data_IF_765963248249
#
_entry.id   IF_765963248249
#
_cell.length_a   1.000
_cell.length_b   1.000
_cell.length_c   1.000
_cell.angle_alpha   90.00
_cell.angle_beta   90.00
_cell.angle_gamma   90.00
#
_symmetry.space_group_name_H-M   'P 1'
#
loop_
_entity.id
_entity.type
_entity.pdbx_description
1 polymer ?
#
# COMPACT_ATOMS: atom_id res chain seq x y z
N UNK A 1 -1.18 9.62 7.00
CA UNK A 1 -0.67 8.42 7.06
C UNK A 1 1.31 8.99 6.15
N UNK A 2 1.96 7.76 6.98
CA UNK A 2 3.74 8.11 6.50
C UNK A 2 3.72 6.92 6.46
N UNK A 3 4.34 5.93 4.73
CA UNK A 3 5.03 4.34 5.30
C UNK A 3 6.75 5.19 4.52
N UNK A 4 7.07 4.42 5.42
CA UNK A 4 8.47 4.39 5.19
C UNK A 4 9.44 3.22 3.98
N UNK A 5 9.94 3.76 3.02
CA UNK A 5 10.37 2.84 2.27
C UNK A 5 12.29 2.33 1.87
N UNK A 6 12.56 1.53 2.59
CA UNK A 6 13.83 0.94 2.47
C UNK A 6 14.17 0.34 0.98
N UNK A 7 15.37 0.87 0.08
CA UNK A 7 15.35 0.81 -1.12
C UNK A 7 16.82 -0.01 -1.21
N UNK A 8 17.50 -0.96 -1.62
CA UNK A 8 18.48 -1.58 -1.47
C UNK A 8 18.68 -2.00 -3.04
N UNK A 9 19.80 -2.16 -3.58
CA UNK A 9 20.72 -2.66 -4.70
C UNK A 9 21.21 -4.14 -4.58
N UNK A 10 20.95 -5.33 -4.45
CA UNK A 10 21.84 -6.37 -4.45
C UNK A 10 23.35 -6.32 -5.24
N UNK A 11 24.02 -7.77 -5.17
CA UNK A 11 25.41 -7.36 -5.55
C UNK A 11 25.61 -8.26 -7.39
N UNK A 12 24.03 -8.69 -7.32
CA UNK A 12 23.58 -8.95 -8.86
C UNK A 12 23.18 -8.08 -9.49
N UNK A 13 22.37 -6.86 -8.70
CA UNK A 13 22.14 -5.44 -9.73
C UNK A 13 20.44 -5.72 -9.95
N UNK A 14 19.93 -6.92 -9.57
CA UNK A 14 18.75 -6.38 -8.83
C UNK A 14 18.16 -5.61 -7.74
N UNK A 15 16.98 -4.77 -7.73
CA UNK A 15 16.39 -4.12 -6.36
C UNK A 15 16.11 -4.76 -5.76
N UNK A 16 15.72 -3.99 -4.92
CA UNK A 16 14.66 -4.84 -3.39
C UNK A 16 13.86 -3.73 -2.61
N UNK A 17 12.68 -3.16 -2.46
CA UNK A 17 12.40 -2.45 -1.85
C UNK A 17 11.50 -3.26 -0.74
N UNK A 18 11.42 -2.55 0.73
CA UNK A 18 10.67 -2.99 1.18
C UNK A 18 10.61 -1.92 2.81
N UNK A 19 8.61 -2.01 3.34
CA UNK A 19 8.45 -1.36 4.04
C UNK A 19 8.43 -1.66 5.37
N UNK A 20 9.26 -1.77 6.27
CA UNK A 20 9.50 -1.99 7.68
C UNK A 20 8.12 -2.05 8.35
N UNK A 21 7.43 -1.21 8.36
CA UNK A 21 6.34 -1.02 9.11
C UNK A 21 5.19 -2.17 8.72
N UNK A 22 5.02 -2.90 7.56
CA UNK A 22 4.45 -3.76 7.22
C UNK A 22 5.51 -4.95 6.83
N UNK A 23 4.95 -5.85 8.24
CA UNK A 23 5.10 -6.89 8.02
C UNK A 23 5.19 -8.22 6.65
N UNK A 24 6.18 -8.54 6.23
CA UNK A 24 6.32 -9.20 4.61
C UNK A 24 5.76 -8.42 3.45
N UNK A 25 5.99 -7.05 3.68
CA UNK A 25 5.95 -6.30 2.70
C UNK A 25 7.60 -5.62 1.85
N UNK A 26 7.08 -7.10 1.40
CA UNK A 26 8.78 -6.45 0.30
C UNK A 26 9.04 -7.24 -1.04
N UNK A 27 9.68 -6.62 -2.14
CA UNK A 27 9.25 -7.33 -3.02
C UNK A 27 10.63 -6.71 -4.07
N UNK A 28 10.97 -7.49 -5.17
CA UNK A 28 11.96 -7.39 -6.01
C UNK A 28 11.33 -6.44 -7.27
N UNK A 29 12.71 -5.51 -7.82
CA UNK A 29 11.92 -4.89 -8.94
C UNK A 29 13.00 -5.45 -10.23
N UNK A 30 12.77 -5.24 -11.61
CA UNK A 30 13.94 -4.39 -12.72
C UNK A 30 14.34 -3.87 -12.43
N UNK A 31 14.21 -2.63 -11.63
CA UNK A 31 15.18 -1.21 -11.62
C UNK A 31 14.39 -0.33 -10.28
N UNK A 32 14.72 0.67 -9.64
CA UNK A 32 14.92 1.36 -8.76
C UNK A 32 13.13 1.70 -8.72
N UNK A 33 13.11 2.41 -9.49
CA UNK A 33 10.98 2.64 -9.56
C UNK A 33 10.60 1.45 -10.00
N UNK A 34 10.63 0.21 -11.10
CA UNK A 34 9.79 -0.41 -10.88
C UNK A 34 9.78 -1.32 -9.00
N UNK A 35 10.95 -1.06 -8.35
CA UNK A 35 10.09 -1.60 -6.86
C UNK A 35 9.77 -0.80 -6.10
N UNK A 36 10.41 0.31 -6.12
CA UNK A 36 9.52 1.31 -5.56
C UNK A 36 7.87 1.51 -5.82
N UNK A 37 7.70 1.26 -7.42
CA UNK A 37 6.24 1.31 -7.26
C UNK A 37 5.09 0.05 -6.62
N UNK A 38 5.86 -1.12 -7.18
CA UNK A 38 5.46 -2.32 -6.44
C UNK A 38 5.15 -2.43 -4.91
N UNK A 39 6.41 -1.90 -4.22
CA UNK A 39 6.34 -1.67 -2.48
C UNK A 39 5.21 -0.88 -2.31
N UNK A 40 4.98 0.36 -2.52
CA UNK A 40 3.91 1.08 -2.51
C UNK A 40 2.76 0.37 -2.84
N UNK A 41 2.34 -0.11 -4.20
CA UNK A 41 1.45 -0.83 -4.56
C UNK A 41 1.28 -2.25 -3.49
N UNK A 42 1.78 -2.83 -2.96
CA UNK A 42 2.04 -3.80 -2.03
C UNK A 42 1.10 -3.21 -0.77
N UNK A 43 2.47 -1.85 0.04
CA UNK A 43 1.85 -1.31 1.41
C UNK A 43 0.50 -1.15 1.25
N UNK A 44 -0.33 -0.06 0.03
CA UNK A 44 -1.49 0.11 0.05
C UNK A 44 -2.70 -1.44 0.14
N UNK A 45 -2.14 -2.67 -0.41
CA UNK A 45 -2.76 -3.74 -0.47
C UNK A 45 -3.11 -4.56 1.22
N UNK A 46 -1.79 -4.21 1.57
CA UNK A 46 -1.79 -4.62 3.25
C UNK A 46 -2.55 -3.43 4.24
N UNK A 47 -3.00 -2.39 3.90
CA UNK A 47 -3.62 -1.64 4.67
C UNK A 47 -4.99 -1.90 4.43
N UNK A 48 -5.67 -2.42 2.89
CA UNK A 48 -6.95 -2.76 2.78
C UNK A 48 -7.05 -4.04 3.28
N UNK A 49 -6.28 -4.83 4.11
CA UNK A 49 -6.43 -5.95 4.39
C UNK A 49 -6.77 -6.01 5.58
N UNK A 50 -6.25 -4.77 5.95
CA UNK A 50 -6.42 -4.74 7.65
C UNK A 50 -7.70 -4.34 8.35
N UNK A 51 -7.94 -3.18 7.33
CA UNK A 51 -9.39 -2.60 7.15
C UNK A 51 -10.48 -3.52 7.04
N UNK A 52 -10.42 -4.52 6.29
CA UNK A 52 -10.80 -5.54 5.84
C UNK A 52 -11.40 -6.40 7.28
N UNK A 53 -10.47 -6.62 7.80
CA UNK A 53 -9.92 -7.26 9.54
C UNK A 53 -10.75 -6.69 10.58
N UNK A 54 -10.98 -5.59 10.13
CA UNK A 54 -11.31 -4.63 11.16
C UNK A 54 -10.36 -4.05 12.44
N UNK A 55 -8.83 -4.67 11.86
CA UNK A 55 -7.40 -3.33 12.49
C UNK A 55 -7.97 -1.96 12.27
N UNK A 56 -7.00 -1.88 13.67
CA UNK A 56 -6.12 -0.25 13.68
C UNK A 56 -5.46 -0.42 12.41
N UNK A 57 -5.91 0.69 11.90
CA UNK A 57 -4.22 1.38 10.87
C UNK A 57 -4.20 2.70 11.82
N UNK A 58 -3.02 2.88 12.12
CA UNK A 58 -2.72 4.04 12.41
C UNK A 58 -2.17 5.42 11.22
N UNK A 59 -2.72 6.83 11.52
CA UNK A 59 -2.64 7.30 10.44
C UNK A 59 -3.61 7.35 9.34
N UNK A 60 -4.87 6.79 9.12
CA UNK A 60 -5.67 6.77 8.71
C UNK A 60 -6.75 7.45 8.77
N UNK A 61 -6.80 8.41 9.89
CA UNK A 61 -7.45 9.24 9.90
C UNK A 61 -7.03 10.79 9.08
N UNK A 62 -6.08 10.44 8.21
CA UNK A 62 -6.29 12.08 7.50
C UNK A 62 -6.74 11.53 5.95
N UNK A 63 -7.72 10.58 5.76
CA UNK A 63 -8.19 10.08 4.17
C UNK A 63 -9.30 10.20 4.01
N UNK A 64 -9.74 11.18 2.85
CA UNK A 64 -11.16 11.31 2.67
C UNK A 64 -11.84 10.76 1.00
N UNK A 65 -12.75 10.23 1.65
CA UNK A 65 -13.76 9.47 0.80
C UNK A 65 -14.90 10.46 0.45
N UNK A 66 -15.15 10.57 -0.91
CA UNK A 66 -16.68 10.82 -1.40
C UNK A 66 -16.88 10.09 -2.33
N UNK A 67 -18.19 10.09 -1.72
CA UNK A 67 -18.77 9.05 -2.36
C UNK A 67 -19.88 9.88 -3.10
N UNK A 68 -19.93 9.98 -4.54
CA UNK A 68 -21.03 10.83 -5.32
C UNK A 68 -22.47 10.95 -5.13
N UNK A 69 -22.85 11.99 -4.98
CA UNK A 69 -24.67 11.77 -4.74
C UNK A 69 -25.56 10.79 -5.96
N UNK A 70 -25.54 9.66 -4.95
CA UNK A 70 -26.42 8.84 -6.20
C UNK A 70 -27.87 9.25 -5.46
N UNK A 71 -28.59 9.09 -7.02
CA UNK A 71 -30.61 8.91 -6.55
C UNK A 71 -30.63 7.46 -5.80
N UNK A 72 -31.88 7.73 -5.19
CA UNK A 72 -32.05 6.38 -4.61
C UNK A 72 -32.32 5.30 -5.85
N UNK A 73 -31.67 4.21 -6.20
CA UNK A 73 -32.28 2.99 -7.04
C UNK A 73 -33.58 2.66 -6.11
N UNK A 74 -34.43 3.01 -6.98
CA UNK A 74 -35.84 2.30 -6.70
C UNK A 74 -35.29 0.60 -6.90
N UNK A 75 -35.99 -0.32 -5.40
CA UNK A 75 -35.68 -1.79 -6.50
C UNK A 75 -37.32 -1.84 -6.28
N UNK A 76 -37.28 -2.66 -7.24
CA UNK A 76 -38.63 -2.78 -7.53
C UNK A 76 -39.07 -4.16 -6.82
#
# INVERSE_FOLDING_TARGET
>A
MRITIELEREVDGRWIAEAPDFPGVLVYGQDETDALQRVQALALRCIAERLENGEVVPGLEHITFSVPDHAPVAVC
#
